data_IF_200642173043
#
_entry.id   IF_200642173043
#
_cell.length_a   1.000
_cell.length_b   1.000
_cell.length_c   1.000
_cell.angle_alpha   90.00
_cell.angle_beta   90.00
_cell.angle_gamma   90.00
#
_symmetry.space_group_name_H-M   'P 1'
#
loop_
_entity.id
_entity.type
_entity.pdbx_description
1 polymer ?
#
# COMPACT_ATOMS: atom_id res chain seq x y z
N UNK A 1 -45.73 8.35 -5.93
CA UNK A 1 -44.86 7.63 -5.88
C UNK A 1 -44.28 6.38 -6.85
N UNK A 2 -42.94 6.66 -7.30
CA UNK A 2 -42.17 5.71 -7.91
C UNK A 2 -41.13 5.19 -6.93
N UNK A 3 -40.91 4.07 -6.98
CA UNK A 3 -40.02 3.17 -6.06
C UNK A 3 -38.79 2.91 -6.59
N UNK A 4 -37.56 3.48 -6.21
CA UNK A 4 -36.24 3.21 -7.21
C UNK A 4 -35.83 2.35 -6.09
N UNK A 5 -35.29 1.15 -7.13
CA UNK A 5 -34.39 0.19 -6.61
C UNK A 5 -33.24 0.20 -6.23
N UNK A 6 -33.29 -0.92 -5.08
CA UNK A 6 -31.60 -0.50 -4.39
C UNK A 6 -30.68 -1.51 -5.29
N UNK A 7 -29.72 -0.88 -5.64
CA UNK A 7 -28.30 -1.81 -5.90
C UNK A 7 -27.58 -2.81 -4.38
N UNK A 8 -27.88 -3.96 -4.76
CA UNK A 8 -26.93 -5.04 -3.92
C UNK A 8 -25.64 -4.88 -4.08
N UNK A 9 -24.94 -4.10 -3.19
CA UNK A 9 -23.38 -4.29 -3.20
C UNK A 9 -23.52 -5.49 -2.44
N UNK A 10 -22.45 -6.31 -2.76
CA UNK A 10 -22.18 -7.59 -1.83
C UNK A 10 -20.56 -6.96 -1.28
N UNK A 11 -20.76 -6.32 0.16
CA UNK A 11 -19.79 -6.21 0.84
C UNK A 11 -19.06 -7.35 1.68
N UNK A 12 -18.38 -8.71 0.72
CA UNK A 12 -17.79 -9.32 2.17
C UNK A 12 -17.23 -8.85 2.78
N UNK A 13 -17.24 -8.43 4.08
CA UNK A 13 -16.46 -7.67 5.32
C UNK A 13 -15.42 -8.77 5.79
N UNK A 14 -14.57 -8.48 6.08
CA UNK A 14 -13.37 -8.79 7.43
C UNK A 14 -12.48 -7.60 7.74
N UNK A 15 -12.82 -6.71 8.82
CA UNK A 15 -12.35 -6.00 8.89
C UNK A 15 -12.12 -6.24 10.98
N UNK A 16 -10.97 -6.70 11.43
CA UNK A 16 -10.73 -6.67 12.66
C UNK A 16 -9.30 -5.91 12.67
N UNK A 17 -9.41 -4.76 13.69
CA UNK A 17 -8.46 -3.66 13.81
C UNK A 17 -7.93 -3.32 13.11
N UNK A 18 -8.80 -1.79 12.51
CA UNK A 18 -7.95 -0.58 11.50
C UNK A 18 -8.92 -0.10 11.14
N UNK A 19 -9.52 1.50 11.17
CA UNK A 19 -10.29 2.29 10.73
C UNK A 19 -10.48 2.14 8.97
N UNK A 20 -12.22 1.42 8.81
CA UNK A 20 -12.22 1.65 7.43
C UNK A 20 -11.73 2.81 6.30
N UNK A 21 -11.30 2.57 5.32
CA UNK A 21 -10.82 3.99 4.52
C UNK A 21 -11.86 4.86 4.51
N UNK A 22 -11.67 5.63 4.63
CA UNK A 22 -13.24 6.92 4.82
C UNK A 22 -13.74 6.30 3.01
N UNK A 23 -15.38 6.59 2.31
CA UNK A 23 -15.11 5.82 1.30
C UNK A 23 -14.60 6.75 0.00
N UNK A 24 -14.04 7.86 0.57
CA UNK A 24 -13.66 8.90 -0.27
C UNK A 24 -11.50 9.15 -0.22
N UNK A 25 -11.62 7.86 0.63
CA UNK A 25 -9.92 7.73 0.51
C UNK A 25 -9.91 7.11 -1.46
N UNK A 26 -9.23 7.99 -2.10
CA UNK A 26 -8.99 7.27 -3.54
C UNK A 26 -8.85 6.11 -3.74
N UNK A 27 -8.77 5.27 -4.85
CA UNK A 27 -8.32 3.82 -5.53
C UNK A 27 -6.93 3.87 -4.75
N UNK A 28 -6.93 2.22 -4.32
CA UNK A 28 -5.20 2.65 -3.94
C UNK A 28 -4.51 2.42 -4.50
N UNK A 29 -4.37 2.57 -6.16
CA UNK A 29 -3.95 3.17 -7.27
C UNK A 29 -3.87 4.32 -7.10
N UNK A 30 -4.93 5.70 -7.05
CA UNK A 30 -4.39 6.85 -7.04
C UNK A 30 -3.37 7.46 -5.59
N UNK A 31 -3.62 6.90 -4.54
CA UNK A 31 -3.19 7.28 -3.52
C UNK A 31 -1.58 6.88 -3.78
N UNK A 32 -1.68 5.81 -4.35
CA UNK A 32 0.06 4.98 -4.84
C UNK A 32 0.95 6.03 -5.68
N UNK A 33 -0.04 6.37 -6.71
CA UNK A 33 0.67 7.09 -8.20
C UNK A 33 0.84 8.34 -7.68
N UNK A 34 -0.41 8.95 -6.83
CA UNK A 34 -0.03 11.01 -6.81
C UNK A 34 1.20 11.10 -5.60
N UNK A 35 1.29 10.32 -4.55
CA UNK A 35 1.93 10.63 -2.98
C UNK A 35 3.60 10.41 -3.53
N UNK A 36 4.50 10.82 -2.78
CA UNK A 36 5.75 10.57 -2.76
C UNK A 36 5.94 9.54 -1.07
N UNK A 37 6.76 8.43 -1.39
CA UNK A 37 6.76 7.70 0.29
C UNK A 37 7.84 7.67 0.31
N UNK A 38 8.00 8.02 1.74
CA UNK A 38 9.14 7.17 2.75
C UNK A 38 9.15 5.23 2.33
N UNK A 39 10.01 5.03 2.58
CA UNK A 39 10.10 3.42 2.18
C UNK A 39 10.59 3.44 3.56
N UNK A 40 10.35 2.56 4.42
CA UNK A 40 11.22 1.51 5.78
C UNK A 40 10.24 0.51 6.25
N UNK A 41 10.94 0.33 7.35
CA UNK A 41 10.50 -0.59 8.30
C UNK A 41 9.63 -0.38 9.70
N UNK A 42 8.74 -1.06 10.40
CA UNK A 42 8.14 -1.21 11.30
C UNK A 42 9.25 -1.02 12.54
N UNK A 43 10.19 -1.20 12.51
CA UNK A 43 11.24 -0.97 13.59
C UNK A 43 12.11 0.56 14.08
N UNK A 44 11.63 1.61 12.57
CA UNK A 44 11.88 2.64 12.36
C UNK A 44 12.91 2.99 11.56
N UNK A 45 13.73 1.62 11.05
CA UNK A 45 14.75 1.65 9.76
C UNK A 45 14.16 2.24 7.96
N UNK A 46 14.74 3.12 8.05
CA UNK A 46 14.46 3.87 6.34
C UNK A 46 15.49 2.91 5.33
N UNK A 47 14.54 2.30 4.24
CA UNK A 47 15.35 1.92 3.47
C UNK A 47 15.37 3.33 2.04
N UNK A 48 14.32 4.42 1.95
CA UNK A 48 14.30 5.04 1.30
C UNK A 48 13.53 6.29 1.66
N UNK A 49 14.20 7.64 1.19
CA UNK A 49 13.35 8.57 2.19
C UNK A 49 12.28 9.13 1.09
N UNK A 50 12.63 8.93 -0.12
CA UNK A 50 11.56 9.24 -1.24
C UNK A 50 11.51 8.35 -2.51
N UNK A 51 10.43 7.76 -2.70
CA UNK A 51 10.30 6.82 -3.81
C UNK A 51 9.18 7.36 -4.39
N UNK A 52 8.74 7.07 -5.24
CA UNK A 52 7.71 7.14 -6.29
C UNK A 52 7.06 5.93 -7.13
N UNK A 53 5.74 5.53 -7.41
CA UNK A 53 5.26 5.06 -7.68
C UNK A 53 4.47 5.37 -8.71
N UNK A 54 5.00 5.07 -10.27
CA UNK A 54 4.86 4.94 -11.49
C UNK A 54 3.75 4.53 -12.08
N UNK A 55 2.60 5.25 -12.31
CA UNK A 55 1.37 4.63 -13.16
C UNK A 55 2.08 3.43 -14.01
N UNK A 56 3.38 3.27 -14.72
CA UNK A 56 3.72 2.22 -15.47
C UNK A 56 4.08 1.10 -14.58
N UNK A 57 3.77 1.25 -13.75
CA UNK A 57 3.89 0.15 -12.57
C UNK A 57 5.64 -0.29 -12.15
N UNK A 58 6.19 0.86 -12.20
CA UNK A 58 7.74 0.97 -11.84
C UNK A 58 8.14 2.04 -10.47
N UNK A 59 8.93 1.14 -9.79
CA UNK A 59 9.22 2.29 -8.68
C UNK A 59 10.81 2.74 -8.72
N UNK A 60 10.42 4.23 -8.73
CA UNK A 60 11.68 5.30 -8.79
C UNK A 60 12.04 5.78 -7.64
N UNK A 61 13.13 6.77 -7.95
CA UNK A 61 13.81 7.08 -6.03
C UNK A 61 14.88 6.52 -5.48
N UNK A 62 14.67 5.21 -5.60
CA UNK A 62 15.85 4.04 -5.34
C UNK A 62 15.73 2.60 -6.08
N UNK A 63 16.86 2.14 -5.56
CA UNK A 63 17.05 1.04 -6.66
C UNK A 63 17.24 -0.12 -5.70
N UNK A 64 16.78 -1.31 -5.77
CA UNK A 64 16.58 -2.65 -4.91
C UNK A 64 16.38 -3.57 -5.89
N UNK A 65 16.96 -4.64 -6.60
CA UNK A 65 16.76 -5.90 -6.43
C UNK A 65 15.08 -6.40 -6.11
N UNK A 66 14.85 -6.26 -5.04
CA UNK A 66 13.85 -7.08 -4.30
C UNK A 66 12.59 -5.68 -4.36
N UNK A 67 12.88 -4.23 -4.90
CA UNK A 67 11.77 -3.24 -5.10
C UNK A 67 11.83 -2.90 -6.58
N UNK A 68 11.62 -3.40 -7.26
CA UNK A 68 11.95 -3.10 -8.67
C UNK A 68 10.26 -2.69 -9.52
N UNK A 69 9.08 -3.11 -9.15
CA UNK A 69 8.04 -2.88 -9.71
C UNK A 69 7.19 -2.72 -8.97
N UNK A 70 6.10 -2.63 -8.88
CA UNK A 70 4.72 -2.48 -7.96
C UNK A 70 3.32 -2.52 -9.19
N UNK A 71 2.34 -3.13 -8.28
CA UNK A 71 1.09 -3.35 -8.75
C UNK A 71 -0.16 -3.68 -8.36
N UNK A 72 -1.30 -3.31 -8.62
CA UNK A 72 -2.67 -3.63 -7.27
C UNK A 72 -2.52 -5.46 -7.57
N UNK A 73 -2.75 -6.01 -6.64
CA UNK A 73 -3.60 -7.26 -6.60
C UNK A 73 -4.20 -7.75 -5.21
N UNK A 74 -5.27 -8.35 -6.31
CA UNK A 74 -6.56 -8.36 -4.97
C UNK A 74 -7.10 -7.26 -3.94
N UNK A 75 -7.04 -6.25 -4.74
CA UNK A 75 -7.30 -4.70 -3.80
C UNK A 75 -6.44 -4.40 -3.28
N UNK A 76 -4.79 -5.06 -2.92
CA UNK A 76 -3.64 -5.09 -2.61
C UNK A 76 -2.69 -3.95 -3.16
N UNK A 77 -1.44 -3.11 -2.45
CA UNK A 77 -0.26 -2.79 -3.22
C UNK A 77 0.21 -3.68 -3.08
N UNK A 78 0.98 -3.90 -4.22
CA UNK A 78 2.25 -5.38 -3.90
C UNK A 78 3.67 -4.24 -4.47
N UNK A 79 4.45 -4.99 -3.78
CA UNK A 79 5.86 -5.06 -4.80
C UNK A 79 6.40 -6.00 -5.18
N UNK A 80 7.01 -6.00 -6.21
CA UNK A 80 8.11 -7.39 -7.01
C UNK A 80 9.34 -7.03 -7.20
N UNK A 81 9.90 -8.28 -7.04
CA UNK A 81 11.63 -8.11 -7.05
C UNK A 81 11.95 -8.40 -8.71
N UNK A 82 13.04 -8.12 -8.69
CA UNK A 82 13.33 -7.85 -10.84
C UNK A 82 12.84 -9.77 -11.12
N UNK A 83 12.87 -10.44 -10.42
CA UNK A 83 12.62 -11.77 -11.26
C UNK A 83 10.85 -12.03 -11.34
N UNK A 84 9.88 -10.97 -11.03
CA UNK A 84 8.68 -11.05 -10.66
C UNK A 84 8.12 -11.43 -9.42
N UNK A 85 9.29 -12.10 -8.86
CA UNK A 85 8.32 -12.65 -7.20
C UNK A 85 7.90 -11.46 -6.81
N UNK A 86 7.12 -11.63 -5.76
CA UNK A 86 6.32 -10.46 -4.68
C UNK A 86 7.01 -10.88 -3.98
N UNK A 87 7.58 -9.35 -3.36
CA UNK A 87 8.59 -8.63 -2.33
C UNK A 87 7.65 -8.40 -0.90
N UNK A 88 6.70 -7.60 -1.16
CA UNK A 88 5.37 -7.36 0.00
C UNK A 88 4.52 -6.86 -0.43
N UNK A 89 3.54 -7.48 0.38
CA UNK A 89 2.06 -7.06 0.45
C UNK A 89 1.84 -6.12 1.55
N UNK A 90 1.32 -5.40 0.85
CA UNK A 90 0.68 -4.05 2.18
C UNK A 90 -0.87 -4.66 1.90
N UNK A 91 -0.95 -4.82 3.37
CA UNK A 91 -2.55 -5.66 3.15
C UNK A 91 -3.19 -4.54 4.76
N UNK A 92 -2.29 -3.51 4.96
CA UNK A 92 -3.17 -2.60 6.07
C UNK A 92 -3.21 -1.14 5.50
N UNK A 93 -3.92 -0.29 5.52
CA UNK A 93 -3.88 1.29 5.53
C UNK A 93 -4.45 1.30 6.53
N UNK A 94 -3.36 2.76 7.16
CA UNK A 94 -3.68 3.91 8.39
C UNK A 94 -3.67 4.96 7.83
N UNK A 95 -4.07 5.91 8.64
CA UNK A 95 -3.61 7.36 9.45
C UNK A 95 -2.75 7.32 10.23
N UNK A 96 -1.66 8.39 9.58
CA UNK A 96 -1.10 8.76 10.48
C UNK A 96 -1.80 9.83 12.30
N UNK A 97 -2.47 9.81 13.03
CA UNK A 97 -3.37 10.48 13.99
C UNK A 97 -2.81 12.31 14.33
N UNK A 98 -1.21 11.90 13.89
CA UNK A 98 -0.45 13.48 14.44
C UNK A 98 -0.18 14.28 13.21
N UNK A 99 0.23 13.25 12.03
CA UNK A 99 0.83 13.98 11.10
C UNK A 99 -0.49 14.19 9.52
N UNK A 100 -1.70 13.41 9.99
CA UNK A 100 -2.47 13.12 9.24
C UNK A 100 -2.03 12.14 7.89
N UNK A 101 -0.74 11.47 7.33
CA UNK A 101 -0.42 11.21 6.74
C UNK A 101 -0.85 9.79 6.20
N UNK A 102 -0.86 9.22 5.13
CA UNK A 102 -1.34 7.94 4.69
C UNK A 102 -0.40 7.58 5.08
N UNK A 103 -0.41 6.03 5.77
CA UNK A 103 0.65 4.59 5.97
C UNK A 103 0.01 3.61 5.53
N UNK A 104 1.14 3.31 4.34
CA UNK A 104 0.62 1.73 4.41
C UNK A 104 1.49 0.42 4.69
N UNK A 105 1.51 -0.61 5.43
CA UNK A 105 1.89 -1.27 5.90
C UNK A 105 2.01 -2.94 5.19
N UNK A 106 2.93 -3.80 5.45
CA UNK A 106 2.80 -4.64 4.77
C UNK A 106 4.54 -5.70 5.39
N UNK A 107 3.65 -7.31 4.98
CA UNK A 107 4.86 -8.52 5.15
C UNK A 107 6.13 -8.12 4.22
N UNK A 108 6.85 -8.86 4.21
CA UNK A 108 8.19 -8.78 3.29
C UNK A 108 7.96 -10.37 3.11
N UNK A 109 8.38 -10.94 1.97
CA UNK A 109 7.65 -12.42 1.73
C UNK A 109 8.86 -12.90 1.04
N UNK A 110 9.98 -12.57 0.55
CA UNK A 110 11.09 -12.88 0.25
C UNK A 110 12.22 -13.78 1.14
N UNK A 111 11.68 -13.17 2.44
CA UNK A 111 12.39 -14.19 3.73
C UNK A 111 11.11 -14.61 4.83
N UNK A 112 10.21 -15.70 4.95
CA UNK A 112 9.29 -15.04 5.39
C UNK A 112 9.90 -15.17 7.31
N UNK A 113 10.71 -15.93 7.67
CA UNK A 113 11.36 -16.17 8.76
C UNK A 113 11.65 -14.74 9.77
N UNK A 114 12.28 -13.49 8.35
CA UNK A 114 12.50 -12.51 9.43
C UNK A 114 11.24 -11.26 10.29
N UNK A 115 10.58 -11.76 9.88
CA UNK A 115 9.40 -11.35 10.41
C UNK A 115 9.21 -9.72 10.60
N UNK A 116 9.85 -9.34 8.80
CA UNK A 116 10.25 -7.94 8.71
C UNK A 116 8.53 -7.34 7.78
N UNK A 117 8.19 -6.35 8.74
CA UNK A 117 7.41 -5.48 8.26
C UNK A 117 7.79 -4.45 7.51
N UNK A 118 7.19 -3.79 6.18
CA UNK A 118 7.45 -2.80 5.75
C UNK A 118 6.73 -1.58 5.52
N UNK A 119 6.89 -0.23 5.64
CA UNK A 119 5.76 0.69 5.82
C UNK A 119 6.28 1.59 4.68
N UNK A 120 5.28 2.42 4.27
CA UNK A 120 5.04 3.49 3.23
C UNK A 120 4.46 4.54 3.81
N UNK A 121 5.05 5.73 3.76
CA UNK A 121 4.71 6.99 4.49
C UNK A 121 4.83 7.55 3.41
N UNK A 122 3.05 8.37 3.06
CA UNK A 122 3.14 9.39 1.93
C UNK A 122 3.15 11.09 2.30
N UNK A 123 4.43 11.35 1.70
CA UNK A 123 4.65 12.72 2.20
C UNK A 123 4.64 13.65 0.80
N UNK A 124 3.02 14.08 1.40
CA UNK A 124 2.63 15.51 0.35
C UNK A 124 3.20 16.14 0.58
#
# INVERSE_FOLDING_TARGET
>A
MKKQLGFLIVLTSAFLSGVPLPANAGNVYDIATTCTWRFGRTDGSVIANAIKLTPTGRVTGYSNPNEFSWAIEDGNLIFRAQDGQVSTRFTSVSLDPTTGQIILRGAFLLNPSSNITHTLNCRN
#
